data_IF_242782663533
#
_entry.id   IF_242782663533
#
_cell.length_a   1.000
_cell.length_b   1.000
_cell.length_c   1.000
_cell.angle_alpha   90.00
_cell.angle_beta   90.00
_cell.angle_gamma   90.00
#
_symmetry.space_group_name_H-M   'P 1'
#
loop_
_entity.id
_entity.type
_entity.pdbx_description
1 polymer ?
#
# COMPACT_ATOMS: atom_id res chain seq x y z
N UNK A 1 20.20 8.29 48.70
CA UNK A 1 18.87 7.88 48.04
C UNK A 1 18.88 7.65 46.77
N UNK A 2 18.90 6.85 46.27
CA UNK A 2 18.70 6.68 44.62
C UNK A 2 17.52 7.22 43.68
N UNK A 3 17.42 8.55 42.87
CA UNK A 3 16.41 8.98 42.09
C UNK A 3 15.81 7.93 41.51
N UNK A 4 14.87 7.74 41.88
CA UNK A 4 13.88 6.62 41.10
C UNK A 4 13.67 7.18 39.84
N UNK A 5 14.45 6.79 39.16
CA UNK A 5 14.31 6.69 37.28
C UNK A 5 12.91 5.97 37.20
N UNK A 6 12.04 7.21 36.99
CA UNK A 6 10.44 6.69 36.42
C UNK A 6 9.92 6.76 34.86
N UNK A 7 8.58 6.22 34.94
CA UNK A 7 8.57 6.47 33.58
C UNK A 7 8.35 7.80 32.85
N UNK A 8 7.74 8.69 33.73
CA UNK A 8 7.24 9.88 33.92
C UNK A 8 8.45 10.70 33.82
N UNK A 9 9.92 10.23 33.57
CA UNK A 9 11.15 11.79 33.42
C UNK A 9 11.78 10.52 32.29
N UNK A 10 12.73 11.48 30.58
CA UNK A 10 12.95 10.96 30.13
C UNK A 10 14.61 10.42 30.37
N UNK A 11 14.98 9.02 30.36
CA UNK A 11 15.91 8.47 30.20
C UNK A 11 17.10 9.02 29.33
N UNK A 12 16.99 9.85 28.12
CA UNK A 12 18.06 10.59 27.13
C UNK A 12 17.30 11.22 26.52
N UNK A 13 17.64 12.03 25.32
CA UNK A 13 17.46 12.58 24.79
C UNK A 13 16.61 12.54 23.21
N UNK A 14 16.76 10.86 23.54
CA UNK A 14 16.19 10.41 22.10
C UNK A 14 14.78 9.93 22.25
N UNK A 15 14.25 9.77 23.62
CA UNK A 15 13.11 9.54 23.99
C UNK A 15 11.72 10.62 23.78
N UNK A 16 10.43 10.54 23.68
CA UNK A 16 9.63 10.94 22.83
C UNK A 16 8.29 10.85 24.34
N UNK A 17 7.19 11.55 24.97
CA UNK A 17 6.15 11.21 25.48
C UNK A 17 5.04 10.64 24.80
N UNK A 18 4.87 9.29 25.22
CA UNK A 18 3.51 8.51 24.37
C UNK A 18 2.13 9.24 25.10
N UNK A 19 1.26 8.84 24.51
CA UNK A 19 -0.34 9.45 24.57
C UNK A 19 -0.59 9.53 26.50
N UNK A 20 0.19 8.89 27.06
CA UNK A 20 -0.45 8.77 28.80
C UNK A 20 0.49 9.56 29.40
N UNK A 21 1.89 10.36 28.93
CA UNK A 21 2.96 10.97 29.36
C UNK A 21 3.95 10.59 29.55
N UNK A 22 4.31 9.51 29.33
CA UNK A 22 5.34 8.54 29.86
C UNK A 22 6.40 8.78 28.69
N UNK A 23 8.05 8.11 28.68
CA UNK A 23 8.81 8.73 27.88
C UNK A 23 8.66 7.41 27.04
N UNK A 24 9.18 6.95 26.15
CA UNK A 24 9.45 5.75 25.08
C UNK A 24 10.35 6.10 24.05
N UNK A 25 10.75 5.19 23.37
CA UNK A 25 11.35 5.32 22.33
C UNK A 25 11.06 5.47 20.79
N UNK A 26 10.72 6.21 20.10
CA UNK A 26 10.27 6.61 18.75
C UNK A 26 10.31 5.07 17.83
N UNK A 27 9.58 4.60 17.33
CA UNK A 27 9.90 3.32 16.71
C UNK A 27 10.18 3.65 15.19
N UNK A 28 11.40 2.78 14.59
CA UNK A 28 11.91 3.38 13.26
C UNK A 28 10.91 3.02 12.44
N UNK A 29 10.85 3.90 10.98
CA UNK A 29 9.59 3.95 9.78
C UNK A 29 9.33 2.72 9.73
N UNK A 30 10.61 1.81 9.11
CA UNK A 30 10.13 0.14 8.63
C UNK A 30 9.61 -0.45 9.33
N UNK A 31 9.96 -0.38 11.36
CA UNK A 31 9.09 -1.41 11.88
C UNK A 31 7.83 -0.70 11.60
N UNK A 32 7.36 0.37 11.81
CA UNK A 32 6.34 1.25 11.39
C UNK A 32 5.29 0.47 10.51
N UNK A 33 6.07 0.70 9.51
CA UNK A 33 5.66 -0.24 8.07
C UNK A 33 5.09 -1.75 7.70
N UNK A 34 6.35 -2.01 8.80
CA UNK A 34 5.77 -4.04 9.38
C UNK A 34 4.24 -3.68 9.73
N UNK A 35 4.41 -2.80 11.29
CA UNK A 35 3.06 -2.77 11.87
C UNK A 35 1.94 -2.93 10.66
N UNK A 36 2.09 -1.89 10.13
CA UNK A 36 0.79 -1.75 9.04
C UNK A 36 0.51 -2.51 8.61
N UNK A 37 1.84 -2.85 7.55
CA UNK A 37 1.32 -4.42 6.83
C UNK A 37 0.62 -5.42 7.30
N UNK A 38 0.90 -5.51 8.96
CA UNK A 38 0.52 -6.72 9.82
C UNK A 38 -1.44 -6.58 9.81
N UNK A 39 -1.13 -5.33 10.75
CA UNK A 39 -2.01 -5.30 11.33
C UNK A 39 -3.32 -3.78 10.74
N UNK A 40 -2.31 -3.21 9.89
CA UNK A 40 -3.24 -2.14 9.00
C UNK A 40 -3.43 -1.21 9.91
N UNK A 41 -4.23 -0.13 10.65
CA UNK A 41 -4.32 1.07 11.08
C UNK A 41 -5.37 0.47 12.51
N UNK A 42 -5.21 -0.65 13.02
CA UNK A 42 -5.88 -0.78 14.25
C UNK A 42 -5.67 -0.05 15.60
N UNK A 43 -6.82 0.42 15.80
CA UNK A 43 -7.30 1.46 16.84
C UNK A 43 -8.07 2.41 16.67
N UNK A 44 -8.92 2.68 15.88
CA UNK A 44 -9.98 3.45 15.85
C UNK A 44 -11.15 3.10 16.25
N UNK A 45 -11.71 3.88 17.53
CA UNK A 45 -13.04 3.63 17.92
C UNK A 45 -13.72 5.06 17.01
N UNK A 46 -14.59 4.68 16.45
CA UNK A 46 -15.84 5.07 16.03
C UNK A 46 -15.82 6.10 14.42
N UNK A 47 -14.71 5.48 13.79
CA UNK A 47 -14.97 7.00 13.20
C UNK A 47 -13.98 8.38 12.70
N UNK A 48 -13.24 8.71 14.08
CA UNK A 48 -12.51 10.07 13.62
C UNK A 48 -11.19 9.20 14.58
N UNK A 49 -10.58 8.31 15.07
CA UNK A 49 -9.36 8.00 15.45
C UNK A 49 -8.57 7.14 14.54
N UNK A 50 -9.52 6.90 13.60
CA UNK A 50 -8.80 6.08 12.22
C UNK A 50 -8.22 6.42 11.32
N UNK A 51 -8.46 7.50 10.63
CA UNK A 51 -7.92 8.77 10.14
C UNK A 51 -6.36 9.01 10.09
N UNK A 52 -6.41 9.14 12.07
CA UNK A 52 -4.98 9.85 12.01
C UNK A 52 -3.82 8.85 12.25
N UNK A 53 -4.25 7.60 12.34
CA UNK A 53 -3.26 6.44 12.46
C UNK A 53 -2.47 6.24 10.73
N UNK A 54 -3.73 6.16 9.99
CA UNK A 54 -4.09 6.11 8.85
C UNK A 54 -3.05 7.14 8.19
N UNK A 55 -2.74 8.35 8.52
CA UNK A 55 -2.61 9.35 8.17
C UNK A 55 -0.47 9.05 8.67
N UNK A 56 -0.79 9.08 10.10
CA UNK A 56 0.69 8.98 10.65
C UNK A 56 1.64 7.36 9.92
N UNK A 57 0.56 6.48 9.44
CA UNK A 57 1.42 5.36 8.57
C UNK A 57 1.96 6.14 7.09
N UNK A 58 1.69 6.72 6.61
CA UNK A 58 1.35 7.16 5.77
C UNK A 58 2.76 8.39 5.33
N UNK A 59 3.14 9.07 6.35
CA UNK A 59 3.63 9.65 6.52
C UNK A 59 4.97 9.16 6.60
N UNK A 60 5.33 8.06 7.42
CA UNK A 60 6.16 7.29 8.01
C UNK A 60 6.74 6.57 6.54
N UNK A 61 5.44 5.82 5.65
CA UNK A 61 6.21 5.50 4.56
C UNK A 61 6.93 6.61 3.15
N UNK A 62 6.30 7.61 3.23
CA UNK A 62 6.39 8.81 2.84
C UNK A 62 7.97 9.28 2.52
N UNK A 63 8.36 9.33 4.17
CA UNK A 63 9.87 9.25 4.92
C UNK A 63 10.69 8.44 4.50
N UNK A 64 10.45 7.30 4.37
CA UNK A 64 11.42 6.31 3.79
C UNK A 64 11.66 6.25 2.49
N UNK A 65 10.59 6.80 2.14
CA UNK A 65 10.87 6.98 -0.04
C UNK A 65 11.62 7.82 -0.31
N UNK A 66 11.75 9.29 0.54
CA UNK A 66 12.31 10.45 0.75
C UNK A 66 13.73 9.95 1.31
N UNK A 67 14.06 9.10 2.01
CA UNK A 67 15.52 8.87 2.76
C UNK A 67 15.95 8.29 1.40
N UNK A 68 15.41 7.87 0.71
CA UNK A 68 15.70 6.83 -0.50
C UNK A 68 15.44 5.21 -0.45
N UNK A 69 14.81 4.74 0.38
CA UNK A 69 14.90 3.36 0.74
C UNK A 69 13.42 2.70 0.76
N UNK A 70 12.83 3.66 -0.62
CA UNK A 70 11.24 3.05 -1.29
C UNK A 70 11.41 1.62 -1.41
N UNK A 71 12.96 1.06 -2.44
CA UNK A 71 12.99 0.31 -3.08
C UNK A 71 13.10 -1.21 -2.43
N UNK A 72 13.29 -0.92 -1.01
CA UNK A 72 13.68 -1.69 0.64
C UNK A 72 12.22 -1.93 0.61
N UNK A 73 11.19 -0.74 0.91
CA UNK A 73 9.49 -0.71 0.99
C UNK A 73 9.17 -1.71 0.13
N UNK A 74 9.23 -1.89 -1.25
CA UNK A 74 8.63 -2.82 -1.85
C UNK A 74 9.13 -4.26 -1.87
N UNK A 75 10.34 -4.11 -1.26
CA UNK A 75 10.92 -5.89 -1.58
C UNK A 75 9.85 -6.07 0.05
N UNK A 76 9.60 -5.85 1.22
CA UNK A 76 9.11 -5.36 2.40
C UNK A 76 7.38 -6.04 1.83
N UNK A 77 6.76 -5.30 1.08
CA UNK A 77 5.18 -5.48 0.67
C UNK A 77 5.53 -6.71 -0.26
N UNK A 78 6.26 -6.84 -1.08
CA UNK A 78 6.18 -8.07 -1.48
C UNK A 78 6.59 -9.71 -1.08
N UNK A 79 7.15 -9.30 0.02
CA UNK A 79 7.61 -10.42 1.07
C UNK A 79 6.53 -10.79 1.82
N UNK A 80 5.81 -9.72 2.41
CA UNK A 80 4.76 -9.75 3.20
C UNK A 80 3.04 -10.21 2.44
N UNK A 81 3.31 -9.97 1.25
CA UNK A 81 1.91 -10.44 -0.03
C UNK A 81 2.30 -11.70 -0.13
N UNK A 82 3.79 -12.72 -0.67
CA UNK A 82 3.96 -14.01 -1.06
C UNK A 82 3.91 -14.42 0.40
N UNK A 83 4.34 -14.65 1.48
CA UNK A 83 4.29 -15.10 2.45
C UNK A 83 2.94 -14.88 3.13
N UNK A 84 2.29 -14.70 2.86
CA UNK A 84 0.43 -14.39 3.68
C UNK A 84 0.81 -13.59 4.70
N UNK A 85 1.71 -12.84 5.68
CA UNK A 85 1.80 -12.12 6.67
C UNK A 85 0.85 -11.30 7.17
N UNK A 86 -0.17 -11.00 6.09
CA UNK A 86 -0.57 -10.10 6.58
C UNK A 86 -2.39 -10.35 7.10
N UNK A 87 -2.84 -9.91 8.20
CA UNK A 87 -4.20 -10.29 8.39
C UNK A 87 -5.11 -9.56 7.56
N UNK A 88 -4.86 -8.72 6.47
CA UNK A 88 -6.01 -8.06 5.65
C UNK A 88 -4.64 -7.34 4.69
N UNK A 89 -5.47 -7.27 3.36
CA UNK A 89 -4.63 -7.06 2.04
C UNK A 89 -4.81 -5.47 2.17
N UNK A 90 -5.16 -5.29 2.62
CA UNK A 90 -5.94 -3.25 2.00
C UNK A 90 -4.25 -2.16 2.74
N UNK A 91 -4.00 -2.73 3.88
CA UNK A 91 -2.69 -1.69 3.98
C UNK A 91 -1.52 -2.08 3.14
N UNK A 92 -1.35 -3.21 2.63
CA UNK A 92 -0.80 -3.48 1.42
C UNK A 92 -0.89 -3.11 0.37
N UNK A 93 -2.07 -2.94 0.20
CA UNK A 93 -2.40 -2.40 -1.37
C UNK A 93 -2.29 -1.07 -1.22
N UNK A 94 -2.56 -0.17 -0.32
CA UNK A 94 -2.72 1.15 0.50
C UNK A 94 -0.86 1.83 0.24
N UNK A 95 -0.43 1.04 0.50
CA UNK A 95 1.13 1.31 0.86
C UNK A 95 1.65 1.20 -0.93
N UNK A 96 1.30 -0.05 -1.82
CA UNK A 96 2.05 0.00 -2.86
C UNK A 96 1.27 1.17 -3.64
N UNK A 97 0.20 1.70 -3.32
CA UNK A 97 -0.68 2.84 -4.29
C UNK A 97 -0.22 3.76 -3.89
N UNK A 98 0.75 4.27 -2.89
CA UNK A 98 1.32 5.24 -1.97
C UNK A 98 2.77 5.00 -2.77
N UNK A 99 3.73 4.17 -3.07
CA UNK A 99 4.85 3.87 -3.24
C UNK A 99 4.71 4.06 -5.25
N UNK A 100 3.16 3.86 -5.83
CA UNK A 100 3.48 4.07 -7.10
C UNK A 100 2.95 5.38 -7.50
N UNK A 101 2.61 6.28 -7.01
CA UNK A 101 2.84 7.69 -6.90
C UNK A 101 3.49 8.97 -6.67
N UNK A 102 4.42 8.34 -5.66
CA UNK A 102 5.74 8.75 -4.88
C UNK A 102 6.00 9.82 -5.94
N UNK A 103 7.09 10.79 -6.21
CA UNK A 103 7.94 11.55 -6.77
C UNK A 103 9.05 10.63 -7.27
N UNK A 104 9.83 9.68 -6.53
CA UNK A 104 11.25 8.56 -6.98
C UNK A 104 10.87 7.56 -8.00
N UNK A 105 11.43 8.09 -9.35
CA UNK A 105 11.23 6.92 -10.09
C UNK A 105 11.63 5.80 -10.22
N UNK A 106 12.83 5.45 -9.38
CA UNK A 106 13.10 4.30 -9.14
C UNK A 106 11.96 2.99 -8.57
N UNK A 107 11.64 3.88 -7.00
CA UNK A 107 10.32 3.38 -6.37
C UNK A 107 9.22 3.05 -6.98
N UNK A 108 8.65 3.87 -7.82
CA UNK A 108 7.50 4.13 -8.98
C UNK A 108 7.71 3.13 -9.87
N UNK A 109 8.69 2.84 -10.56
CA UNK A 109 8.87 1.63 -11.50
C UNK A 109 8.98 0.31 -10.76
N UNK A 110 9.43 -0.07 -9.43
CA UNK A 110 9.12 -0.96 -8.51
C UNK A 110 8.13 -1.70 -8.41
N UNK A 111 7.40 -0.59 -7.92
CA UNK A 111 6.21 -0.79 -7.27
C UNK A 111 4.94 -0.82 -8.62
N UNK A 112 5.10 -0.70 -9.53
CA UNK A 112 4.21 -0.70 -10.93
C UNK A 112 4.79 -2.27 -11.28
N UNK A 113 5.91 -2.64 -11.22
CA UNK A 113 6.68 -3.53 -11.20
C UNK A 113 6.17 -5.17 -10.65
N UNK A 114 5.48 -4.59 -8.93
CA UNK A 114 4.84 -5.68 -8.31
C UNK A 114 3.53 -6.37 -8.52
N UNK A 115 3.11 -5.14 -8.96
CA UNK A 115 1.22 -5.02 -9.27
C UNK A 115 1.38 -6.52 -9.67
N UNK A 116 1.55 -7.33 -10.20
CA UNK A 116 1.15 -8.59 -10.61
C UNK A 116 1.37 -9.63 -9.89
N UNK A 117 2.59 -9.56 -9.11
CA UNK A 117 2.88 -10.67 -8.23
C UNK A 117 1.80 -10.25 -7.12
N UNK A 118 1.48 -8.94 -6.52
CA UNK A 118 0.82 -8.58 -4.66
C UNK A 118 -0.90 -8.74 -5.46
N UNK A 119 -1.20 -8.14 -6.34
CA UNK A 119 -2.49 -8.18 -6.76
C UNK A 119 -3.64 -9.60 -7.47
N UNK A 120 -2.93 -10.39 -6.73
CA UNK A 120 -3.34 -11.74 -7.05
C UNK A 120 -4.75 -11.82 -8.10
N UNK A 121 -5.56 -11.26 -7.16
CA UNK A 121 -7.39 -11.63 -7.87
C UNK A 121 -7.46 -10.16 -7.86
N UNK A 122 -8.64 -9.81 -8.80
CA UNK A 122 -9.99 -9.14 -8.98
C UNK A 122 -9.73 -8.07 -8.34
N UNK A 123 -10.14 -8.59 -6.84
CA UNK A 123 -10.55 -7.42 -5.85
C UNK A 123 -8.93 -6.69 -5.37
N UNK A 124 -7.99 -7.50 -5.53
CA UNK A 124 -6.89 -6.38 -4.84
C UNK A 124 -6.23 -5.95 -5.85
N UNK A 125 -6.81 -6.18 -7.19
CA UNK A 125 -6.48 -4.71 -8.51
C UNK A 125 -7.58 -3.73 -8.13
N UNK A 126 -9.10 -4.08 -7.57
CA UNK A 126 -9.55 -2.78 -7.77
C UNK A 126 -9.28 -2.18 -6.45
N UNK A 127 -8.86 -2.87 -5.47
CA UNK A 127 -9.03 -1.97 -4.08
C UNK A 127 -7.59 -1.22 -4.16
N UNK A 128 -6.30 -1.56 -5.21
CA UNK A 128 -5.07 -0.73 -5.22
C UNK A 128 -6.07 0.11 -6.29
N UNK A 129 -6.59 -0.20 -7.37
CA UNK A 129 -6.92 1.56 -8.52
C UNK A 129 -7.76 2.04 -7.34
N UNK A 130 -8.92 1.70 -6.68
CA UNK A 130 -9.05 2.75 -5.81
C UNK A 130 -8.60 3.94 -4.24
N UNK A 131 -7.35 2.92 -4.38
CA UNK A 131 -6.94 3.57 -3.45
C UNK A 131 -5.92 4.80 -3.93
N UNK A 132 -5.32 4.36 -5.19
CA UNK A 132 -4.68 5.16 -6.08
C UNK A 132 -5.54 6.69 -6.55
N UNK A 133 -7.11 5.90 -6.64
CA UNK A 133 -7.99 7.63 -6.49
C UNK A 133 -8.18 8.23 -5.62
N UNK A 134 -8.17 7.83 -4.48
CA UNK A 134 -8.48 8.35 -3.40
C UNK A 134 -6.91 9.50 -2.80
N UNK A 135 -6.09 8.76 -3.29
CA UNK A 135 -4.87 9.29 -3.08
C UNK A 135 -4.48 10.58 -4.05
N UNK A 136 -5.19 10.40 -5.22
CA UNK A 136 -4.98 11.60 -6.38
C UNK A 136 -5.17 13.13 -5.89
N UNK A 137 -5.70 13.64 -5.17
CA UNK A 137 -5.98 15.22 -4.97
C UNK A 137 -4.99 15.03 -3.81
N UNK A 138 -4.63 14.42 -2.58
CA UNK A 138 -3.43 14.28 -1.64
C UNK A 138 -2.29 14.34 -2.12
N UNK A 139 -1.88 13.44 -3.04
CA UNK A 139 -0.64 13.84 -3.95
C UNK A 139 -0.21 14.26 -4.62
N UNK A 140 -1.35 15.31 -5.19
CA UNK A 140 -1.56 15.98 -6.43
C UNK A 140 -1.14 15.50 -8.02
N UNK A 141 -1.30 14.41 -8.06
CA UNK A 141 -0.63 13.33 -9.55
C UNK A 141 -1.82 13.32 -9.88
N UNK A 142 -1.61 12.71 -11.17
CA UNK A 142 -2.29 12.00 -11.94
C UNK A 142 -2.59 10.30 -11.99
N UNK A 143 -3.46 9.89 -12.24
CA UNK A 143 -3.88 8.21 -11.89
C UNK A 143 -3.31 7.79 -13.24
N UNK A 144 -4.09 7.58 -14.22
CA UNK A 144 -4.28 7.11 -15.28
C UNK A 144 -3.09 7.74 -16.32
N UNK A 145 -1.64 7.65 -15.82
CA UNK A 145 -0.58 7.73 -16.67
C UNK A 145 -0.35 6.05 -17.45
N UNK A 146 0.94 6.69 -18.64
CA UNK A 146 1.44 5.33 -19.29
C UNK A 146 1.82 3.67 -18.23
N UNK A 147 1.99 4.33 -16.78
CA UNK A 147 2.91 3.24 -16.50
C UNK A 147 1.46 2.68 -16.05
N UNK A 148 0.57 3.19 -14.87
CA UNK A 148 -0.36 2.26 -15.16
C UNK A 148 -1.28 1.73 -15.38
N UNK A 149 -1.60 2.30 -17.10
CA UNK A 149 -2.01 1.83 -18.11
C UNK A 149 -1.57 0.68 -18.33
N UNK A 150 0.09 0.51 -18.48
CA UNK A 150 0.55 -0.75 -18.60
C UNK A 150 0.38 -1.68 -17.61
N UNK A 151 1.02 -1.26 -16.42
CA UNK A 151 0.91 -2.45 -15.33
C UNK A 151 -1.16 -2.86 -15.42
N UNK A 152 -1.76 -2.51 -15.13
CA UNK A 152 -3.00 -3.21 -15.57
C UNK A 152 -2.83 -3.93 -16.78
N UNK A 153 -2.99 -3.77 -18.16
CA UNK A 153 -2.66 -4.47 -19.27
C UNK A 153 -2.22 -5.65 -19.38
N UNK A 154 -0.38 -5.88 -18.68
CA UNK A 154 0.36 -6.32 -18.23
C UNK A 154 -0.47 -7.60 -17.35
N UNK A 155 -1.53 -7.16 -15.97
CA UNK A 155 -1.95 -8.01 -15.05
C UNK A 155 -2.80 -8.44 -15.91
N UNK A 156 -3.87 -8.43 -17.01
CA UNK A 156 -4.86 -8.85 -17.28
C UNK A 156 -4.22 -9.86 -18.85
N UNK A 157 -3.09 -9.24 -19.88
CA UNK A 157 -2.27 -10.48 -20.50
C UNK A 157 -1.56 -11.45 -19.87
N UNK A 158 -0.85 -11.22 -18.55
CA UNK A 158 -0.31 -12.36 -17.85
C UNK A 158 -1.20 -13.03 -17.15
N UNK A 159 -2.48 -13.56 -17.20
CA UNK A 159 -3.10 -14.25 -16.83
C UNK A 159 -3.60 -15.31 -18.28
N UNK A 160 -3.68 -16.42 -17.93
CA UNK A 160 -4.44 -17.36 -19.04
C UNK A 160 -5.81 -17.64 -19.63
N UNK A 161 -6.25 -16.99 -20.40
CA UNK A 161 -7.59 -17.07 -21.27
C UNK A 161 -8.70 -17.83 -19.63
N UNK A 162 -8.01 -19.19 -19.51
CA UNK A 162 -9.60 -19.63 -18.36
C UNK A 162 -9.74 -19.19 -17.26
N UNK A 163 -8.36 -19.16 -16.36
CA UNK A 163 -8.10 -18.28 -15.25
C UNK A 163 -8.28 -17.14 -15.41
N UNK A 164 -8.55 -15.83 -16.35
CA UNK A 164 -9.13 -14.65 -16.59
C UNK A 164 -10.70 -14.65 -17.11
N UNK A 165 -11.37 -15.31 -17.39
CA UNK A 165 -12.78 -15.97 -17.56
C UNK A 165 -13.33 -16.55 -16.35
N UNK A 166 -12.70 -17.58 -15.69
CA UNK A 166 -13.19 -17.37 -13.89
C UNK A 166 -13.09 -15.79 -12.97
N UNK A 167 -11.81 -15.69 -13.02
CA UNK A 167 -11.74 -14.44 -12.40
C UNK A 167 -13.18 -13.09 -12.86
N UNK A 168 -13.40 -12.86 -13.87
CA UNK A 168 -14.23 -12.11 -14.45
C UNK A 168 -15.64 -12.39 -14.11
N UNK A 169 -16.04 -13.22 -14.21
CA UNK A 169 -17.73 -14.07 -13.99
C UNK A 169 -17.51 -14.06 -12.51
N UNK A 170 -16.56 -14.71 -11.50
CA UNK A 170 -16.61 -14.68 -10.20
C UNK A 170 -16.57 -13.40 -9.47
N UNK A 171 -15.84 -12.32 -10.16
CA UNK A 171 -15.37 -11.03 -9.20
C UNK A 171 -16.08 -9.93 -10.15
N UNK A 172 -17.00 -9.70 -10.72
CA UNK A 172 -17.81 -8.99 -11.97
C UNK A 172 -17.37 -7.63 -11.46
N UNK A 173 -17.45 -6.95 -9.87
CA UNK A 173 -16.96 -6.02 -9.44
C UNK A 173 -16.86 -5.58 -7.99
N UNK A 174 -15.61 -5.41 -7.82
CA UNK A 174 -15.25 -4.36 -6.08
C UNK A 174 -14.51 -3.29 -5.53
N UNK A 175 -15.48 -2.83 -4.91
CA UNK A 175 -15.24 -1.10 -4.17
C UNK A 175 -14.96 -0.09 -5.45
N UNK A 176 -15.98 -0.32 -6.25
CA UNK A 176 -16.73 0.74 -6.75
C UNK A 176 -16.37 0.39 -8.08
N UNK A 177 -15.15 -0.45 -8.48
CA UNK A 177 -14.88 -0.78 -9.84
C UNK A 177 -15.31 -2.21 -10.69
N UNK A 178 -15.33 -1.97 -11.66
CA UNK A 178 -15.80 -3.36 -12.73
C UNK A 178 -14.44 -3.42 -13.51
N UNK A 179 -13.88 -4.44 -14.28
CA UNK A 179 -13.82 -5.07 -15.14
C UNK A 179 -13.63 -4.38 -16.33
N UNK A 180 -14.73 -4.12 -16.62
CA UNK A 180 -14.85 -3.04 -17.69
C UNK A 180 -14.53 -1.56 -17.59
N UNK A 181 -14.50 -1.26 -16.53
CA UNK A 181 -13.70 0.16 -16.22
C UNK A 181 -12.21 0.37 -16.75
N UNK A 182 -11.29 -1.15 -15.87
CA UNK A 182 -10.03 -0.93 -15.91
C UNK A 182 -10.04 -1.45 -17.57
N UNK A 183 -10.32 -1.92 -18.05
CA UNK A 183 -10.13 -2.45 -19.57
C UNK A 183 -10.35 -0.92 -20.66
N UNK A 184 -11.47 -0.37 -20.08
CA UNK A 184 -11.50 0.55 -20.96
C UNK A 184 -10.85 2.04 -20.64
N UNK A 185 -10.01 2.52 -19.33
CA UNK A 185 -9.05 3.20 -18.95
C UNK A 185 -7.94 2.90 -19.02
N UNK A 186 -7.67 1.58 -19.40
CA UNK A 186 -5.96 0.95 -19.56
C UNK A 186 -5.95 1.19 -21.40
N UNK A 187 -6.81 1.30 -21.51
CA UNK A 187 -6.79 1.09 -23.27
C UNK A 187 -5.86 -0.73 -23.67
N UNK A 188 -6.57 -1.95 -22.83
CA UNK A 188 -6.26 -3.19 -23.14
C UNK A 188 -5.99 -3.53 -24.36
N UNK A 189 -4.56 -4.01 -24.76
CA UNK A 189 -4.70 -4.63 -26.28
C UNK A 189 -4.35 -6.18 -25.62
N UNK A 190 -5.55 -6.82 -26.17
CA UNK A 190 -5.17 -8.63 -25.54
C UNK A 190 -3.95 -9.02 -26.79
N UNK A 191 -3.07 -9.67 -25.65
CA UNK A 191 -1.93 -9.99 -26.18
C UNK A 191 -1.90 -11.66 -26.76
N UNK A 192 -3.11 -12.05 -27.38
CA UNK A 192 -3.27 -13.55 -27.83
C UNK A 192 -4.65 -13.50 -28.45
N UNK A 193 -5.19 -14.03 -29.19
CA UNK A 193 -6.24 -14.69 -29.72
C UNK A 193 -6.59 -15.61 -29.63
N UNK A 194 -7.10 -16.05 -27.63
CA UNK A 194 -7.36 -16.99 -27.18
C UNK A 194 -9.15 -17.34 -27.87
N UNK A 195 -8.87 -18.28 -28.51
CA UNK A 195 -10.18 -18.94 -29.10
C UNK A 195 -10.70 -19.83 -28.42
#
# INVERSE_FOLDING_TARGET
>A
MGDSINQLQPLNEKQIANSEGGYVWQVTDMNRLHRFLCFGSEGGTYYIKEQKLGLENAEALIRLIEDGRGGEVIQEIKSFSQEGKTARQEPMLFALAICSQCSDLSTKQAAFKAVAEVCRIPTHLFTFIQFKKDLKESMKCGMWGRALRKAVADWYNGKGGMALALAVTKYKQRNGWSHKDLLRLSHLKPSSEDS
#
